data_IF_797049179544
#
_entry.id   IF_797049179544
#
_cell.length_a   1.000
_cell.length_b   1.000
_cell.length_c   1.000
_cell.angle_alpha   90.00
_cell.angle_beta   90.00
_cell.angle_gamma   90.00
#
_symmetry.space_group_name_H-M   'P 1'
#
loop_
_entity.id
_entity.type
_entity.pdbx_description
1 polymer ?
#
# COMPACT_ATOMS: atom_id res chain seq x y z
N UNK A 1 8.14 13.54 53.77
CA UNK A 1 9.33 12.53 53.49
C UNK A 1 8.47 11.24 53.61
N UNK A 2 8.00 10.92 52.76
CA UNK A 2 8.56 10.28 51.27
C UNK A 2 7.79 10.75 50.25
N UNK A 3 8.87 11.07 49.05
CA UNK A 3 8.82 11.42 47.89
C UNK A 3 8.22 10.74 46.26
N UNK A 4 7.39 11.02 45.58
CA UNK A 4 7.21 10.86 44.53
C UNK A 4 7.88 9.21 43.26
N UNK A 5 7.05 8.69 42.77
CA UNK A 5 7.69 8.74 41.57
C UNK A 5 6.54 8.28 40.51
N UNK A 6 6.58 9.03 39.24
CA UNK A 6 5.39 9.41 38.45
C UNK A 6 6.25 7.93 37.64
N UNK A 7 5.22 7.30 37.06
CA UNK A 7 5.42 6.86 35.49
C UNK A 7 3.83 6.90 35.22
N UNK A 8 3.50 7.99 34.79
CA UNK A 8 2.72 8.47 33.40
C UNK A 8 3.15 7.57 32.53
N UNK A 9 2.96 6.37 31.61
CA UNK A 9 3.15 6.10 30.78
C UNK A 9 2.36 4.59 29.94
N UNK A 10 1.21 4.95 30.25
CA UNK A 10 0.53 3.44 29.90
C UNK A 10 -0.57 4.44 28.68
N UNK A 11 0.19 4.95 27.63
CA UNK A 11 -0.46 5.69 26.67
C UNK A 11 0.24 5.92 25.33
N UNK A 12 0.59 5.15 24.95
CA UNK A 12 1.40 5.05 23.58
C UNK A 12 0.81 3.90 22.80
N UNK A 13 -0.29 5.03 22.88
CA UNK A 13 -1.51 4.88 21.59
C UNK A 13 -1.03 6.00 20.55
N UNK A 14 -0.42 5.31 19.66
CA UNK A 14 0.78 6.39 18.65
C UNK A 14 1.57 5.42 17.50
N UNK A 15 0.96 4.14 17.42
CA UNK A 15 1.34 3.82 16.32
C UNK A 15 0.19 3.29 15.70
N UNK A 16 0.06 4.90 14.50
CA UNK A 16 -1.03 4.67 13.50
C UNK A 16 -0.37 4.05 12.40
N UNK A 17 0.02 3.33 11.52
CA UNK A 17 0.27 3.42 10.46
C UNK A 17 0.03 4.13 9.33
N UNK A 18 1.76 4.59 8.90
CA UNK A 18 1.30 5.96 7.88
C UNK A 18 1.16 5.81 6.54
N UNK A 19 1.19 4.43 6.12
CA UNK A 19 0.97 4.06 4.30
C UNK A 19 1.59 2.14 4.54
N UNK A 20 0.59 1.92 3.58
CA UNK A 20 0.84 0.15 3.39
C UNK A 20 1.57 0.60 1.53
N UNK A 21 2.41 -0.67 1.59
CA UNK A 21 2.54 -0.91 0.34
C UNK A 21 2.79 -2.30 -0.52
N UNK A 22 1.92 -2.48 -1.93
CA UNK A 22 1.55 -3.63 -2.85
C UNK A 22 2.75 -3.69 -3.44
N UNK A 23 4.21 -5.03 -2.46
CA UNK A 23 4.90 -4.96 -3.32
C UNK A 23 4.79 -5.66 -4.13
N UNK A 24 3.98 -6.52 -4.62
CA UNK A 24 3.84 -7.53 -6.14
C UNK A 24 2.24 -8.08 -6.20
N UNK A 25 1.68 -7.42 -7.37
CA UNK A 25 -0.20 -8.31 -7.10
C UNK A 25 0.06 -8.96 -8.74
N UNK A 26 -0.24 -10.52 -8.37
CA UNK A 26 -0.17 -10.93 -9.96
C UNK A 26 -1.28 -12.16 -10.13
N UNK A 27 -1.65 -12.24 -11.29
CA UNK A 27 -2.63 -12.72 -11.43
C UNK A 27 -1.96 -13.74 -12.73
N UNK A 28 -2.40 -14.87 -13.01
CA UNK A 28 -2.33 -15.82 -13.62
C UNK A 28 -2.88 -15.65 -14.99
N UNK A 29 -2.14 -15.43 -16.34
CA UNK A 29 -3.13 -15.24 -17.01
C UNK A 29 -4.21 -15.98 -17.66
N UNK A 30 -4.03 -17.06 -17.68
CA UNK A 30 -5.64 -18.21 -17.67
C UNK A 30 -6.40 -17.55 -16.87
N UNK A 31 -5.91 -16.61 -15.78
CA UNK A 31 -7.51 -16.68 -14.70
C UNK A 31 -7.62 -15.28 -14.36
N UNK A 32 -7.06 -14.24 -15.80
CA UNK A 32 -7.37 -12.57 -15.86
C UNK A 32 -9.31 -13.22 -16.13
N UNK A 33 -9.20 -12.13 -15.80
CA UNK A 33 -11.16 -11.26 -16.52
C UNK A 33 -11.97 -12.08 -15.23
N UNK A 34 -11.49 -13.35 -14.15
CA UNK A 34 -12.06 -13.68 -13.42
C UNK A 34 -12.15 -12.78 -12.01
N UNK A 35 -12.01 -11.66 -11.94
CA UNK A 35 -12.26 -10.34 -10.92
C UNK A 35 -11.22 -10.78 -9.41
N UNK A 36 -10.36 -11.85 -9.76
CA UNK A 36 -9.27 -12.29 -8.56
C UNK A 36 -8.58 -11.53 -8.11
N UNK A 37 -7.65 -10.35 -9.44
CA UNK A 37 -7.34 -9.03 -8.93
C UNK A 37 -7.82 -8.34 -8.05
N UNK A 38 -9.17 -8.12 -8.31
CA UNK A 38 -9.92 -7.04 -7.56
C UNK A 38 -10.05 -7.72 -6.09
N UNK A 39 -10.33 -9.31 -5.90
CA UNK A 39 -10.47 -9.65 -4.67
C UNK A 39 -9.14 -9.61 -3.98
N UNK A 40 -7.84 -9.53 -4.77
CA UNK A 40 -6.67 -9.63 -3.90
C UNK A 40 -6.61 -8.03 -3.18
N UNK A 41 -6.62 -6.98 -4.29
CA UNK A 41 -6.34 -5.76 -3.91
C UNK A 41 -7.38 -5.35 -3.29
N UNK A 42 -8.94 -5.57 -2.99
CA UNK A 42 -9.54 -5.35 -1.99
C UNK A 42 -8.85 -6.05 -0.10
N UNK A 43 -8.81 -6.99 -0.42
CA UNK A 43 -7.96 -8.10 0.57
C UNK A 43 -6.72 -7.16 1.42
N UNK A 44 -6.16 -6.20 0.48
CA UNK A 44 -5.12 -5.89 1.11
C UNK A 44 -5.17 -4.43 1.29
N UNK A 45 -6.53 -3.63 0.82
CA UNK A 45 -7.13 -2.15 1.14
C UNK A 45 -7.84 -2.84 2.59
N UNK A 46 -8.44 -3.64 2.54
CA UNK A 46 -8.99 -3.63 3.94
C UNK A 46 -8.31 -4.51 5.05
N UNK A 47 -7.13 -4.96 4.99
CA UNK A 47 -6.31 -5.08 5.66
C UNK A 47 -5.19 -4.05 6.04
N UNK A 48 -4.81 -3.14 4.98
CA UNK A 48 -4.37 -1.64 5.70
C UNK A 48 -5.20 -1.16 6.45
N UNK A 49 -6.38 -1.01 6.27
CA UNK A 49 -7.36 -0.02 6.90
C UNK A 49 -7.31 -0.71 8.29
N UNK A 50 -7.05 -2.37 8.77
CA UNK A 50 -7.96 -2.96 9.82
C UNK A 50 -6.43 -2.83 10.72
N UNK A 51 -5.24 -2.31 10.38
CA UNK A 51 -4.15 -1.83 10.79
C UNK A 51 -3.99 -0.29 11.11
N UNK A 52 -5.05 0.20 10.95
CA UNK A 52 -4.85 1.45 10.59
C UNK A 52 -3.97 2.44 10.33
N UNK A 53 -3.88 2.09 8.80
CA UNK A 53 -3.02 2.66 7.87
C UNK A 53 -3.76 3.96 6.73
N UNK A 54 -3.49 5.12 6.79
CA UNK A 54 -4.04 6.18 6.24
C UNK A 54 -4.00 6.18 4.81
N UNK A 55 -2.91 5.27 4.02
CA UNK A 55 -2.72 5.55 3.05
C UNK A 55 -2.89 4.03 2.21
N UNK A 56 -2.85 3.81 1.02
CA UNK A 56 -2.10 2.29 0.32
C UNK A 56 -1.43 2.99 -0.71
N UNK A 57 -0.25 2.12 -1.45
CA UNK A 57 0.38 2.75 -2.31
C UNK A 57 1.39 1.45 -3.28
N UNK A 58 1.50 2.00 -4.21
CA UNK A 58 2.02 0.82 -5.04
C UNK A 58 3.05 1.21 -6.11
N UNK A 59 3.81 0.88 -6.98
CA UNK A 59 4.51 1.02 -8.09
C UNK A 59 4.44 0.02 -9.28
N UNK A 60 4.06 1.10 -10.30
CA UNK A 60 3.94 -0.27 -11.63
C UNK A 60 5.13 0.38 -12.60
N UNK A 61 5.65 -0.27 -13.37
CA UNK A 61 6.56 0.36 -14.34
C UNK A 61 5.61 0.60 -15.62
N UNK A 62 5.99 1.51 -16.30
CA UNK A 62 5.83 2.00 -17.96
C UNK A 62 5.29 1.11 -18.91
N UNK A 63 5.83 -0.04 -18.74
CA UNK A 63 5.69 -1.13 -19.57
C UNK A 63 4.45 -2.32 -19.55
N UNK A 64 4.21 -1.74 -18.51
CA UNK A 64 2.58 -2.55 -17.58
C UNK A 64 1.16 -1.99 -18.02
N UNK A 65 2.11 -0.96 -18.93
CA UNK A 65 0.29 -0.16 -19.61
C UNK A 65 -0.32 -0.88 -20.72
N UNK A 66 0.29 -1.58 -21.56
CA UNK A 66 0.44 -2.69 -22.42
C UNK A 66 -0.39 -3.95 -21.70
N UNK A 67 -0.28 -4.09 -21.01
CA UNK A 67 -0.77 -5.39 -20.23
C UNK A 67 -2.21 -5.18 -19.05
N UNK A 68 -2.62 -3.90 -19.41
CA UNK A 68 -3.60 -3.46 -18.75
C UNK A 68 -3.36 -3.10 -17.07
N UNK A 69 -2.19 -3.22 -16.30
CA UNK A 69 -2.36 -2.68 -14.93
C UNK A 69 -2.31 -1.64 -14.80
N UNK A 70 -1.99 -0.58 -15.32
CA UNK A 70 -2.30 0.63 -15.00
C UNK A 70 -3.82 1.44 -15.01
N UNK A 71 -4.47 0.40 -15.82
CA UNK A 71 -6.42 1.06 -16.24
C UNK A 71 -6.67 -0.33 -15.27
N UNK A 72 -6.42 -1.26 -14.68
CA UNK A 72 -6.57 -1.87 -13.15
C UNK A 72 -6.73 -1.20 -12.25
N UNK A 73 -5.39 -0.68 -11.62
CA UNK A 73 -5.93 0.87 -10.30
C UNK A 73 -6.19 1.86 -10.75
N UNK A 74 -6.38 2.19 -11.87
CA UNK A 74 -7.12 3.13 -11.93
C UNK A 74 -8.83 2.90 -11.88
N UNK A 75 -9.15 1.91 -11.90
CA UNK A 75 -10.77 1.22 -12.11
C UNK A 75 -11.01 1.58 -10.72
N UNK A 76 -9.66 1.01 -9.58
CA UNK A 76 -10.22 0.87 -8.63
C UNK A 76 -9.55 1.88 -7.26
N UNK A 77 -9.64 2.77 -8.21
CA UNK A 77 -9.22 4.43 -7.38
C UNK A 77 -8.01 4.94 -7.37
N UNK A 78 -7.02 4.02 -7.79
CA UNK A 78 -5.59 4.98 -7.46
C UNK A 78 -5.06 5.29 -8.45
N UNK A 79 -4.31 6.88 -8.26
CA UNK A 79 -4.55 7.49 -9.28
C UNK A 79 -2.44 8.06 -9.58
N UNK A 80 -2.33 7.93 -10.65
CA UNK A 80 -1.04 8.04 -10.75
C UNK A 80 -0.30 9.41 -11.14
N UNK A 81 0.74 9.59 -10.00
CA UNK A 81 1.29 10.68 -9.82
C UNK A 81 2.70 10.59 -10.50
N UNK A 82 3.17 9.89 -10.82
CA UNK A 82 4.72 9.90 -10.87
C UNK A 82 4.75 8.62 -12.50
N UNK A 83 5.25 9.74 -13.41
CA UNK A 83 5.12 9.34 -14.89
C UNK A 83 6.80 9.36 -14.89
N UNK A 84 7.68 9.47 -14.20
CA UNK A 84 9.05 8.94 -14.38
C UNK A 84 9.79 8.67 -12.97
N UNK A 85 10.87 7.97 -12.89
CA UNK A 85 11.40 7.82 -11.93
C UNK A 85 12.58 7.10 -11.65
N UNK A 86 13.20 8.16 -11.51
CA UNK A 86 15.25 8.32 -12.00
C UNK A 86 15.84 7.99 -10.25
N UNK A 87 16.34 6.81 -10.70
CA UNK A 87 17.69 6.77 -9.66
C UNK A 87 19.23 6.49 -10.30
N UNK A 88 20.15 7.18 -9.45
CA UNK A 88 21.18 7.22 -10.11
C UNK A 88 22.43 6.74 -8.08
N UNK A 89 22.96 5.72 -7.81
CA UNK A 89 23.62 5.48 -7.13
C UNK A 89 25.02 6.16 -7.09
N UNK A 90 25.57 6.93 -6.06
CA UNK A 90 26.64 7.70 -6.41
C UNK A 90 27.90 7.29 -5.87
N UNK A 91 28.23 5.87 -5.59
CA UNK A 91 29.43 5.06 -4.84
C UNK A 91 29.64 3.94 -5.68
#
# INVERSE_FOLDING_TARGET
>A
MWFYWSCYCQMVALQRCLGYKVSALVVDDEQRGAKIGSQLLNFAENYAKAQGCDKIELTSGLHRRQSGAHKFYRNHGYQSDLTQYFMKKLS
#
